data_IF_454441718423
#
_entry.id   IF_454441718423
#
_cell.length_a   1.000
_cell.length_b   1.000
_cell.length_c   1.000
_cell.angle_alpha   90.00
_cell.angle_beta   90.00
_cell.angle_gamma   90.00
#
_symmetry.space_group_name_H-M   'P 1'
#
loop_
_entity.id
_entity.type
_entity.pdbx_description
1 polymer ?
#
# COMPACT_ATOMS: atom_id res chain seq x y z
N UNK A 1 -43.58 31.08 -45.05
CA UNK A 1 -44.54 31.04 -45.88
C UNK A 1 -44.37 30.23 -46.89
N UNK A 2 -44.83 28.87 -46.58
CA UNK A 2 -45.15 27.50 -47.58
C UNK A 2 -45.02 27.64 -48.84
N UNK A 3 -44.49 26.01 -49.83
CA UNK A 3 -45.05 24.81 -48.91
C UNK A 3 -44.52 24.18 -49.96
N UNK A 4 -44.64 22.55 -49.32
CA UNK A 4 -44.49 21.24 -50.31
C UNK A 4 -43.29 20.66 -50.79
N UNK A 5 -43.34 19.51 -51.20
CA UNK A 5 -43.94 18.17 -50.79
C UNK A 5 -42.31 16.96 -50.51
N UNK A 6 -42.60 16.26 -50.11
CA UNK A 6 -43.24 14.49 -50.90
C UNK A 6 -42.83 13.71 -49.95
N UNK A 7 -44.29 12.78 -49.38
CA UNK A 7 -44.08 11.31 -49.14
C UNK A 7 -43.62 10.60 -50.15
N UNK A 8 -42.76 9.84 -49.89
CA UNK A 8 -42.80 8.43 -50.49
C UNK A 8 -42.18 7.39 -49.65
N UNK A 9 -42.94 6.57 -49.40
CA UNK A 9 -43.44 5.40 -48.67
C UNK A 9 -42.79 4.37 -49.95
N UNK A 10 -42.24 3.24 -49.38
CA UNK A 10 -42.28 1.78 -49.90
C UNK A 10 -41.12 1.08 -49.65
N UNK A 11 -41.00 0.22 -49.14
CA UNK A 11 -40.21 -1.54 -49.57
C UNK A 11 -38.90 -1.34 -50.09
N UNK A 12 -37.87 -1.89 -49.67
CA UNK A 12 -37.54 -3.78 -48.93
C UNK A 12 -36.07 -4.36 -49.58
N UNK A 13 -35.60 -4.92 -48.45
CA UNK A 13 -34.48 -5.82 -48.42
C UNK A 13 -33.23 -5.56 -48.79
N UNK A 14 -32.88 -5.78 -47.42
CA UNK A 14 -31.65 -6.33 -46.96
C UNK A 14 -31.48 -7.54 -47.71
N UNK A 15 -29.90 -7.31 -48.32
CA UNK A 15 -29.31 -8.60 -48.43
C UNK A 15 -28.05 -8.44 -47.47
N UNK A 16 -28.05 -9.22 -46.43
CA UNK A 16 -26.92 -9.71 -46.08
C UNK A 16 -25.78 -10.32 -46.49
N UNK A 17 -24.48 -9.08 -46.37
CA UNK A 17 -23.20 -9.09 -46.82
C UNK A 17 -22.34 -9.61 -44.99
N UNK A 18 -22.76 -10.32 -45.09
CA UNK A 18 -22.26 -10.55 -43.33
C UNK A 18 -20.38 -11.16 -43.90
N UNK A 19 -19.94 -10.72 -43.86
CA UNK A 19 -18.02 -10.62 -44.14
C UNK A 19 -17.91 -11.12 -42.61
N UNK A 20 -17.99 -12.73 -42.69
CA UNK A 20 -16.81 -13.62 -41.88
C UNK A 20 -15.18 -13.31 -42.01
N UNK A 21 -15.05 -12.09 -41.08
CA UNK A 21 -13.40 -12.30 -40.73
C UNK A 21 -13.48 -13.54 -39.59
N UNK A 22 -12.28 -14.13 -40.30
CA UNK A 22 -11.46 -15.03 -39.75
C UNK A 22 -11.78 -14.34 -38.41
N UNK A 23 -12.51 -15.13 -37.21
CA UNK A 23 -12.03 -14.33 -35.38
C UNK A 23 -10.50 -14.82 -35.47
N UNK A 24 -9.11 -14.39 -35.77
CA UNK A 24 -8.07 -14.86 -35.15
C UNK A 24 -8.61 -15.00 -33.71
N UNK A 25 -8.41 -16.36 -33.70
CA UNK A 25 -8.07 -16.82 -32.06
C UNK A 25 -7.11 -15.53 -30.91
N UNK A 26 -7.63 -14.82 -30.79
CA UNK A 26 -7.12 -14.47 -29.10
C UNK A 26 -6.88 -15.69 -28.39
N UNK A 27 -5.73 -16.41 -28.53
CA UNK A 27 -5.65 -17.16 -27.41
C UNK A 27 -5.42 -16.05 -26.02
N UNK A 28 -6.62 -16.28 -25.35
CA UNK A 28 -6.56 -15.86 -24.43
C UNK A 28 -5.54 -16.58 -23.23
N UNK A 29 -4.66 -15.73 -23.67
CA UNK A 29 -3.47 -15.60 -22.43
C UNK A 29 -3.90 -16.36 -21.07
N UNK A 30 -3.56 -17.25 -20.43
CA UNK A 30 -4.43 -17.38 -19.34
C UNK A 30 -4.13 -16.06 -18.11
N UNK A 31 -4.84 -15.09 -17.68
CA UNK A 31 -4.47 -13.99 -17.09
C UNK A 31 -3.00 -14.35 -16.16
N UNK A 32 -2.51 -13.85 -16.33
CA UNK A 32 -1.15 -14.22 -15.38
C UNK A 32 -1.44 -14.57 -14.12
N UNK A 33 -1.03 -15.32 -13.47
CA UNK A 33 -1.71 -15.76 -12.31
C UNK A 33 -1.24 -14.66 -11.74
N UNK A 34 -1.65 -14.07 -10.53
CA UNK A 34 -1.68 -12.82 -9.94
C UNK A 34 -0.20 -12.91 -8.93
N UNK A 35 0.89 -12.37 -9.55
CA UNK A 35 2.18 -11.95 -9.07
C UNK A 35 1.83 -11.51 -7.77
N UNK A 36 2.67 -12.83 -6.95
CA UNK A 36 2.72 -12.94 -5.78
C UNK A 36 2.84 -11.56 -5.23
N UNK A 37 1.93 -11.32 -4.44
CA UNK A 37 2.25 -9.82 -3.56
C UNK A 37 3.70 -10.06 -2.65
N UNK A 38 4.45 -10.06 -2.62
CA UNK A 38 5.39 -10.15 -2.45
C UNK A 38 5.82 -8.87 -1.88
N UNK A 39 4.85 -8.57 -0.27
CA UNK A 39 6.01 -7.00 0.16
C UNK A 39 7.24 -7.29 0.04
N UNK A 40 7.44 -5.92 -0.69
CA UNK A 40 8.32 -5.94 -1.26
C UNK A 40 9.30 -4.94 -0.04
N UNK A 41 9.29 -5.46 1.68
CA UNK A 41 10.08 -5.50 2.50
C UNK A 41 10.86 -5.94 2.34
N UNK A 42 12.05 -6.08 1.82
CA UNK A 42 13.13 -7.24 1.32
C UNK A 42 14.02 -7.47 2.38
N UNK A 43 14.15 -8.91 2.81
CA UNK A 43 14.60 -9.31 3.89
C UNK A 43 15.15 -8.92 5.01
N UNK A 44 14.95 -8.48 6.30
CA UNK A 44 14.82 -8.01 7.57
C UNK A 44 16.32 -7.57 7.35
N UNK A 45 16.98 -8.69 7.54
CA UNK A 45 18.28 -8.95 8.15
C UNK A 45 19.61 -8.44 7.07
N UNK A 46 18.76 -8.29 5.68
CA UNK A 46 19.86 -7.47 4.93
C UNK A 46 19.74 -6.05 4.63
N UNK A 47 18.15 -5.30 5.62
CA UNK A 47 18.16 -3.95 5.13
C UNK A 47 19.41 -3.23 5.56
N UNK A 48 19.53 -2.28 5.34
CA UNK A 48 19.85 -0.69 6.25
C UNK A 48 19.29 -0.37 7.13
N UNK A 49 18.48 -0.35 7.21
CA UNK A 49 17.46 -0.67 8.75
C UNK A 49 17.81 -1.53 9.85
N UNK A 50 18.24 -2.35 9.02
CA UNK A 50 18.65 -3.82 10.60
C UNK A 50 20.10 -3.65 10.47
N UNK A 51 21.38 -3.40 9.63
CA UNK A 51 22.99 -2.49 9.85
C UNK A 51 22.57 -1.58 11.35
N UNK A 52 21.95 -0.48 10.45
CA UNK A 52 21.73 0.78 11.52
C UNK A 52 21.23 -0.05 13.28
N UNK A 53 19.88 -0.63 13.33
CA UNK A 53 19.64 -1.35 14.21
C UNK A 53 20.66 -1.79 15.23
N UNK A 54 21.71 -2.57 14.49
CA UNK A 54 22.93 -3.37 15.24
C UNK A 54 23.65 -2.93 15.89
N UNK A 55 23.90 -1.24 15.01
CA UNK A 55 25.09 -0.43 15.64
C UNK A 55 24.07 0.44 17.10
N UNK A 56 22.89 0.25 17.39
CA UNK A 56 22.24 1.14 18.48
C UNK A 56 22.15 -0.03 19.53
N UNK A 57 22.25 0.77 21.20
CA UNK A 57 22.21 -0.21 21.96
C UNK A 57 20.97 -0.65 21.93
N UNK A 58 20.92 -2.46 22.36
CA UNK A 58 19.64 -3.27 22.84
C UNK A 58 18.67 -2.49 23.69
N UNK A 59 17.54 -1.79 23.09
CA UNK A 59 16.31 -1.11 23.61
C UNK A 59 15.13 -0.78 22.92
N UNK A 60 14.25 -1.19 23.96
CA UNK A 60 12.64 -0.90 23.22
C UNK A 60 12.74 0.40 22.25
N UNK A 61 13.50 1.51 22.44
CA UNK A 61 13.55 2.48 21.86
C UNK A 61 13.99 2.49 19.95
N UNK A 62 15.15 1.33 20.23
CA UNK A 62 15.42 1.17 19.06
C UNK A 62 15.06 0.05 18.58
N UNK A 63 14.29 -0.83 18.62
CA UNK A 63 13.64 -1.87 17.84
C UNK A 63 12.46 -0.52 17.17
N UNK A 64 11.76 0.10 17.83
CA UNK A 64 11.05 1.21 17.06
C UNK A 64 11.31 2.20 16.08
N UNK A 65 12.48 2.55 16.14
CA UNK A 65 13.69 3.62 15.18
C UNK A 65 13.76 2.58 14.01
N UNK A 66 14.39 0.90 14.31
CA UNK A 66 14.51 0.21 13.24
C UNK A 66 13.01 -0.18 12.99
N UNK A 67 12.02 -0.35 12.90
CA UNK A 67 10.62 0.09 12.39
C UNK A 67 10.42 1.13 11.13
N UNK A 68 10.40 2.14 11.98
CA UNK A 68 10.25 3.75 11.22
C UNK A 68 11.05 3.50 10.16
N UNK A 69 12.92 3.12 10.31
CA UNK A 69 13.77 2.94 9.05
C UNK A 69 13.41 1.99 7.88
N UNK A 70 12.90 0.87 8.38
CA UNK A 70 12.57 -0.13 7.86
C UNK A 70 11.24 -0.16 6.76
N UNK A 71 10.41 1.16 7.50
CA UNK A 71 9.03 1.19 6.50
C UNK A 71 9.69 3.05 5.98
N UNK A 72 10.95 3.35 6.20
CA UNK A 72 11.07 4.71 5.00
C UNK A 72 12.12 3.81 3.88
N UNK A 73 12.43 2.86 3.91
CA UNK A 73 13.31 2.00 2.76
C UNK A 73 12.50 1.09 2.11
N UNK A 74 11.05 1.12 2.40
CA UNK A 74 9.91 0.48 1.51
C UNK A 74 9.47 1.16 0.91
N UNK A 75 8.88 1.27 -0.36
CA UNK A 75 8.26 1.94 -1.36
C UNK A 75 6.50 1.59 -1.38
N UNK A 76 6.14 2.08 -0.06
CA UNK A 76 4.51 1.59 0.48
C UNK A 76 4.07 3.34 0.89
N UNK A 77 3.23 3.08 0.81
CA UNK A 77 2.34 4.54 0.94
C UNK A 77 1.56 4.59 2.22
N UNK A 78 1.84 5.67 3.14
CA UNK A 78 0.96 5.77 4.06
C UNK A 78 -0.30 6.39 4.16
N UNK A 79 -1.51 5.90 4.46
CA UNK A 79 -2.50 6.89 4.53
C UNK A 79 -3.06 7.18 5.72
N UNK A 80 -3.34 8.64 5.54
CA UNK A 80 -3.46 9.43 6.70
C UNK A 80 -3.89 10.25 6.55
N UNK A 81 -5.67 10.41 7.66
CA UNK A 81 -6.54 11.19 7.32
C UNK A 81 -6.77 11.59 6.08
N UNK A 82 -7.14 10.31 5.12
CA UNK A 82 -7.85 10.12 3.72
C UNK A 82 -6.69 10.46 2.91
N UNK A 83 -5.15 11.20 3.21
CA UNK A 83 -4.66 11.87 2.44
C UNK A 83 -3.39 10.42 1.86
N UNK A 84 -2.89 10.39 1.07
CA UNK A 84 -1.83 9.02 0.53
C UNK A 84 -0.33 10.02 0.58
N UNK A 85 0.18 9.77 1.17
CA UNK A 85 1.95 9.96 1.60
C UNK A 85 2.80 9.01 1.41
N UNK A 86 4.01 9.03 0.39
CA UNK A 86 4.77 8.43 0.54
C UNK A 86 5.96 7.87 1.44
N UNK A 87 5.89 6.82 2.07
CA UNK A 87 6.55 6.87 3.63
C UNK A 87 7.78 7.07 4.09
N UNK A 88 8.89 7.39 2.79
CA UNK A 88 9.90 8.47 2.25
C UNK A 88 9.44 9.78 3.16
N UNK A 89 8.47 10.13 2.86
CA UNK A 89 8.10 11.36 3.52
C UNK A 89 7.83 11.61 4.62
N UNK A 90 6.68 10.87 4.97
CA UNK A 90 6.23 10.69 6.65
C UNK A 90 7.53 10.20 7.57
N UNK A 91 8.93 9.47 7.19
CA UNK A 91 9.70 9.10 7.77
C UNK A 91 10.36 10.06 9.21
N UNK A 92 10.18 11.38 8.58
CA UNK A 92 11.34 12.35 9.59
C UNK A 92 10.03 12.52 10.36
N UNK A 93 9.05 12.47 10.37
CA UNK A 93 8.04 12.90 10.93
C UNK A 93 7.46 12.00 12.12
N UNK A 94 7.66 10.79 11.68
CA UNK A 94 7.34 9.57 12.21
C UNK A 94 8.47 9.43 13.46
N UNK A 95 9.70 9.81 13.23
CA UNK A 95 11.07 9.63 13.91
C UNK A 95 10.68 10.54 15.15
N UNK A 96 10.51 12.27 14.69
CA UNK A 96 10.28 13.67 15.67
C UNK A 96 9.25 12.60 16.96
N UNK A 97 8.37 12.31 16.03
CA UNK A 97 6.95 11.79 16.95
C UNK A 97 7.69 10.73 18.02
N UNK A 98 8.14 10.17 17.42
CA UNK A 98 8.78 8.81 18.63
C UNK A 98 9.48 9.39 19.49
N UNK A 99 10.55 10.07 18.99
CA UNK A 99 11.73 10.86 20.16
C UNK A 99 10.60 11.77 21.23
N UNK A 100 9.60 12.35 20.43
CA UNK A 100 8.66 13.37 21.19
C UNK A 100 8.02 12.35 22.90
N UNK A 101 7.42 11.33 22.45
CA UNK A 101 6.02 10.40 22.91
C UNK A 101 6.31 9.29 23.18
N UNK A 102 7.86 8.67 22.81
CA UNK A 102 8.02 7.98 23.34
C UNK A 102 8.49 7.60 25.14
N UNK A 103 7.86 6.56 26.03
CA UNK A 103 8.31 6.70 27.32
C UNK A 103 9.36 5.75 27.75
N UNK A 104 10.26 5.82 28.29
CA UNK A 104 11.38 4.71 28.20
C UNK A 104 10.77 3.23 29.37
N UNK A 105 9.62 3.85 29.71
CA UNK A 105 9.14 1.96 30.66
C UNK A 105 8.34 1.50 29.48
N UNK A 106 7.83 1.85 28.29
CA UNK A 106 7.25 1.60 27.56
C UNK A 106 7.76 0.36 26.64
N UNK A 107 6.92 -0.82 26.61
CA UNK A 107 7.77 -2.20 25.16
C UNK A 107 7.09 -1.22 24.16
N UNK A 108 8.03 -1.83 23.01
CA UNK A 108 8.19 -1.15 21.56
C UNK A 108 6.48 -1.60 21.21
N UNK A 109 6.02 -3.08 21.45
CA UNK A 109 4.68 -3.54 21.19
C UNK A 109 3.72 -3.09 22.10
N UNK A 110 4.17 -2.05 23.05
CA UNK A 110 2.73 -1.57 23.89
C UNK A 110 2.54 -0.26 23.02
N UNK A 111 3.55 0.44 22.74
CA UNK A 111 3.70 1.86 22.22
C UNK A 111 3.07 1.63 21.11
N UNK A 112 3.68 1.02 19.88
CA UNK A 112 2.63 0.45 18.62
C UNK A 112 1.30 0.21 18.60
N UNK A 113 1.01 -0.39 19.84
CA UNK A 113 -0.95 -0.78 19.91
C UNK A 113 -1.62 0.45 20.52
N UNK A 114 -0.39 1.25 21.35
CA UNK A 114 -1.66 2.35 21.92
C UNK A 114 -1.27 3.82 20.52
N UNK A 115 -0.27 4.05 20.19
CA UNK A 115 0.16 4.57 19.22
C UNK A 115 0.23 5.23 17.37
N UNK A 116 0.34 4.08 16.72
CA UNK A 116 0.30 3.57 15.18
C UNK A 116 -1.12 2.79 15.18
N UNK A 117 -2.30 2.45 16.32
CA UNK A 117 -3.36 2.62 15.76
C UNK A 117 -4.21 3.80 15.21
N UNK A 118 -4.41 4.62 16.01
CA UNK A 118 -5.22 5.72 15.35
C UNK A 118 -4.59 7.45 15.24
N UNK A 119 -5.11 8.03 13.82
CA UNK A 119 -4.33 9.63 13.89
C UNK A 119 -4.60 10.52 15.30
N UNK A 120 -4.04 11.19 15.44
CA UNK A 120 -4.33 11.83 16.80
C UNK A 120 -4.99 13.35 16.59
N UNK A 121 -5.51 13.81 15.36
CA UNK A 121 -6.56 14.35 15.41
C UNK A 121 -7.83 13.67 15.52
N UNK A 122 -7.91 13.37 14.11
CA UNK A 122 -9.57 12.58 13.51
C UNK A 122 -9.44 11.71 14.57
N UNK A 123 -8.86 10.63 14.90
CA UNK A 123 -8.90 9.36 15.56
C UNK A 123 -9.07 8.22 14.47
N UNK A 124 -9.08 8.46 13.12
CA UNK A 124 -9.06 7.80 11.87
C UNK A 124 -8.21 6.76 12.18
N UNK A 125 -8.14 5.54 11.67
CA UNK A 125 -7.11 4.37 11.37
C UNK A 125 -6.01 4.48 10.34
N UNK A 126 -4.86 4.13 10.43
CA UNK A 126 -3.81 4.77 10.26
C UNK A 126 -3.51 3.16 9.07
N UNK A 127 -3.28 3.83 8.36
CA UNK A 127 -3.58 2.41 6.79
C UNK A 127 -2.02 3.03 6.16
N UNK A 128 -1.71 1.32 5.63
CA UNK A 128 -0.18 1.11 5.00
C UNK A 128 -1.28 0.88 3.25
N UNK A 129 -0.42 1.00 2.25
CA UNK A 129 -1.01 0.95 1.00
C UNK A 129 -0.29 0.18 0.30
N UNK A 130 -0.42 -0.58 -0.61
CA UNK A 130 0.66 -1.53 -1.12
C UNK A 130 0.75 -0.96 -2.19
N UNK A 131 1.72 -1.59 -3.20
CA UNK A 131 1.59 -1.38 -4.73
C UNK A 131 0.89 -2.25 -5.54
N UNK A 132 0.46 -3.44 -4.93
CA UNK A 132 -0.93 -4.07 -5.31
C UNK A 132 -2.37 -3.38 -5.01
N UNK A 133 -2.33 -2.41 -4.27
CA UNK A 133 -3.51 -1.42 -3.85
C UNK A 133 -4.20 -2.03 -2.51
N UNK A 134 -3.59 -3.17 -2.06
CA UNK A 134 -4.15 -3.73 -0.70
C UNK A 134 -3.61 -2.70 0.22
N UNK A 135 -4.83 -2.63 0.97
CA UNK A 135 -4.81 -1.75 2.92
C UNK A 135 -4.61 -2.60 3.68
N UNK A 136 -3.08 -2.42 4.76
CA UNK A 136 -3.73 -3.37 5.85
C UNK A 136 -2.94 -2.10 7.49
N UNK A 137 -3.19 -2.12 8.31
CA UNK A 137 -3.05 -1.39 9.54
C UNK A 137 -1.97 -1.34 9.53
N UNK A 138 -1.83 -0.18 9.70
CA UNK A 138 0.22 0.15 9.89
C UNK A 138 0.32 -0.33 11.66
N UNK A 139 -0.47 -0.50 12.52
CA UNK A 139 0.16 -1.33 13.56
C UNK A 139 -0.17 -2.83 13.16
N UNK A 140 -0.26 -3.21 12.74
CA UNK A 140 -0.35 -4.87 12.45
C UNK A 140 1.06 -4.96 11.56
N UNK A 141 0.95 -4.60 10.67
CA UNK A 141 2.28 -4.49 9.66
C UNK A 141 3.58 -4.28 10.75
N UNK A 142 3.74 -3.01 11.83
CA UNK A 142 4.61 -3.21 12.75
C UNK A 142 4.43 -3.82 13.54
N UNK A 143 3.62 -4.55 14.02
CA UNK A 143 3.90 -5.58 15.38
C UNK A 143 4.62 -7.13 13.98
N UNK A 144 3.86 -7.23 12.85
CA UNK A 144 4.66 -8.18 12.20
C UNK A 144 6.17 -8.59 12.11
N UNK A 145 6.52 -6.89 12.00
CA UNK A 145 7.84 -6.83 11.36
C UNK A 145 8.73 -6.48 12.90
N UNK A 146 7.89 -6.51 14.10
CA UNK A 146 8.91 -6.74 15.29
C UNK A 146 8.79 -7.97 15.53
N UNK A 147 8.13 -8.93 15.79
CA UNK A 147 7.78 -10.63 15.71
C UNK A 147 9.05 -10.65 15.06
N UNK A 148 9.45 -10.63 13.40
CA UNK A 148 10.27 -11.04 12.61
C UNK A 148 11.88 -10.54 13.40
N UNK A 149 12.29 -9.19 14.31
CA UNK A 149 13.28 -8.47 14.09
C UNK A 149 13.51 -9.33 15.76
N UNK A 150 12.49 -9.93 16.83
CA UNK A 150 13.02 -10.71 17.45
C UNK A 150 13.24 -11.51 17.44
N UNK A 151 12.61 -12.51 16.53
CA UNK A 151 12.93 -13.79 16.12
C UNK A 151 14.66 -13.85 15.52
N UNK A 152 15.45 -12.86 15.05
CA UNK A 152 16.91 -12.61 14.36
C UNK A 152 17.76 -12.03 15.51
N UNK A 153 17.38 -11.77 16.94
CA UNK A 153 18.05 -11.01 17.69
C UNK A 153 18.49 -12.02 18.62
#
# INVERSE_FOLDING_TARGET
MSPSAVMVTLTSLLPALVFSLPSAAAQEMPPAPPAPSVLTLSPPGLSRAFINYRKRPASELSKLLYLVDRLGESDLQIVYEKNTYPSRIIMPVARWYLHTHYNRKDSAENWITESCYRTLGSGEPVWVKYQDGSLRQARDILLEELDQLQALS
#
